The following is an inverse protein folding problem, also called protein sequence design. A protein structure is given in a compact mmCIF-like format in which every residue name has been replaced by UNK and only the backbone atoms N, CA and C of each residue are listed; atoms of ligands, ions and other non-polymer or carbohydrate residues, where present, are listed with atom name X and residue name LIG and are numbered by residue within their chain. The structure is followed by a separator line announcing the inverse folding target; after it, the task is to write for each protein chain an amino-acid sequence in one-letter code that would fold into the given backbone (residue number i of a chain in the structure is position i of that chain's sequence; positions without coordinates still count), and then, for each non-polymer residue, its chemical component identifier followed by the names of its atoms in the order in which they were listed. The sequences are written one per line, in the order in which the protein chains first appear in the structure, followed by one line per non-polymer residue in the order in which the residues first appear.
data_IF_972986671508
#
_entry.id   IF_972986671508
#
_cell.length_a   1.000
_cell.length_b   1.000
_cell.length_c   1.000
_cell.angle_alpha   90.00
_cell.angle_beta   90.00
_cell.angle_gamma   90.00
#
_symmetry.space_group_name_H-M   'P 1'
#
loop_
_entity.id
_entity.type
_entity.pdbx_description
1 polymer ?
#
# COMPACT_ATOMS: atom_id res chain seq x y z
N UNK A 1 -1.19 -2.39 -9.44
CA UNK A 1 -0.64 -3.48 -10.46
C UNK A 1 0.58 -2.68 -11.05
N UNK A 2 1.63 -2.94 -10.47
CA UNK A 2 2.21 -1.32 -11.72
C UNK A 2 2.85 -2.29 -12.44
N UNK A 3 3.11 -1.37 -13.67
CA UNK A 3 4.07 -1.66 -15.11
C UNK A 3 3.23 -2.26 -16.37
N UNK A 4 4.21 -1.54 -17.34
CA UNK A 4 3.72 -1.71 -18.71
C UNK A 4 4.14 -3.45 -19.31
N UNK A 5 4.75 -4.07 -18.64
CA UNK A 5 4.88 -5.54 -18.68
C UNK A 5 4.26 -6.63 -17.84
N UNK A 6 3.35 -6.60 -16.84
CA UNK A 6 2.48 -6.75 -16.21
C UNK A 6 1.13 -6.28 -15.34
N UNK A 7 0.25 -6.86 -15.24
CA UNK A 7 -1.14 -6.46 -14.26
C UNK A 7 -1.82 -5.76 -15.40
N UNK A 8 -2.48 -4.43 -14.96
CA UNK A 8 -3.78 -4.10 -15.80
C UNK A 8 -3.70 -3.65 -17.42
N UNK A 9 -2.39 -2.91 -17.54
CA UNK A 9 -1.84 -2.11 -18.40
C UNK A 9 -1.66 -3.11 -19.50
N UNK A 10 -1.02 -4.39 -19.23
CA UNK A 10 -0.47 -5.45 -20.02
C UNK A 10 -1.76 -6.11 -20.87
N UNK A 11 -2.45 -6.64 -19.48
CA UNK A 11 -4.13 -7.56 -19.64
C UNK A 11 -4.54 -6.50 -20.97
N UNK A 12 -4.82 -5.39 -20.61
CA UNK A 12 -6.13 -4.17 -21.68
C UNK A 12 -4.88 -4.53 -23.01
N UNK A 13 -3.65 -4.07 -22.94
CA UNK A 13 -3.08 -4.08 -24.42
C UNK A 13 -2.59 -5.81 -25.47
N UNK A 14 -3.03 -6.49 -24.53
CA UNK A 14 -3.31 -7.73 -25.01
C UNK A 14 -4.57 -8.24 -25.88
N UNK A 15 -5.21 -7.45 -25.24
CA UNK A 15 -7.06 -7.72 -26.07
C UNK A 15 -6.73 -6.57 -26.90
N UNK A 16 -6.46 -5.56 -26.75
CA UNK A 16 -6.38 -4.78 -28.01
C UNK A 16 -5.38 -3.72 -27.84
N UNK A 17 -4.14 -4.19 -28.96
CA UNK A 17 -2.88 -3.21 -29.01
C UNK A 17 -2.76 -2.17 -29.81
N UNK A 18 -3.89 -1.72 -29.77
CA UNK A 18 -4.46 -0.19 -30.89
C UNK A 18 -4.94 0.42 -29.25
N UNK A 19 -4.92 -0.26 -28.43
CA UNK A 19 -5.95 0.80 -27.17
C UNK A 19 -5.08 1.64 -26.93
N UNK A 20 -4.92 3.06 -26.05
CA UNK A 20 -4.52 3.71 -24.92
C UNK A 20 -4.62 3.40 -23.96
N UNK A 21 -3.65 3.31 -22.92
CA UNK A 21 -3.61 3.24 -21.53
C UNK A 21 -3.24 4.23 -20.76
N UNK A 22 -4.40 4.62 -19.77
CA UNK A 22 -4.04 5.62 -18.92
C UNK A 22 -4.33 5.11 -17.40
N UNK A 23 -3.17 5.05 -16.38
CA UNK A 23 -3.22 4.97 -15.37
C UNK A 23 -4.49 5.83 -14.63
N UNK A 24 -5.16 5.65 -13.60
CA UNK A 24 -6.29 6.84 -12.74
C UNK A 24 -4.98 7.31 -12.14
N UNK A 25 -5.20 8.68 -12.15
CA UNK A 25 -4.34 9.81 -10.90
C UNK A 25 -4.24 9.59 -9.67
N UNK A 26 -5.00 8.72 -9.45
CA UNK A 26 -5.03 8.26 -7.54
C UNK A 26 -4.21 7.07 -7.67
N UNK A 27 -4.34 6.39 -8.29
CA UNK A 27 -3.43 5.35 -8.51
C UNK A 27 -2.21 5.87 -9.02
N UNK A 28 -1.54 6.82 -9.85
CA UNK A 28 -0.51 7.56 -9.90
C UNK A 28 0.30 7.57 -8.63
N UNK A 29 -0.79 8.38 -7.76
CA UNK A 29 -0.15 9.54 -6.76
C UNK A 29 0.01 8.46 -5.37
N UNK A 30 -0.50 7.54 -5.24
CA UNK A 30 -0.14 6.48 -4.75
C UNK A 30 0.97 5.93 -5.06
N UNK A 31 1.67 5.41 -6.20
CA UNK A 31 2.81 4.70 -6.85
C UNK A 31 3.71 5.64 -6.57
N UNK A 32 3.37 6.74 -6.68
CA UNK A 32 4.61 7.80 -6.21
C UNK A 32 4.94 8.35 -4.52
N UNK A 33 3.70 8.16 -3.99
CA UNK A 33 3.81 8.04 -2.27
C UNK A 33 4.83 7.02 -1.85
N UNK A 34 4.32 5.40 -2.50
CA UNK A 34 4.75 4.57 -2.01
C UNK A 34 6.24 4.70 -2.41
N UNK A 35 6.80 4.85 -3.93
CA UNK A 35 8.46 5.24 -4.33
C UNK A 35 9.05 6.36 -3.56
N UNK A 36 8.39 7.77 -2.94
CA UNK A 36 9.10 7.93 -1.98
C UNK A 36 9.52 8.15 -0.81
N UNK A 37 8.38 6.89 -0.03
CA UNK A 37 8.54 6.54 1.19
C UNK A 37 9.86 5.08 0.95
N UNK A 38 9.75 4.48 -0.13
CA UNK A 38 11.01 3.70 -0.44
C UNK A 38 12.21 4.48 -0.65
N UNK A 39 12.48 5.55 -1.18
CA UNK A 39 13.47 6.27 -1.20
C UNK A 39 14.33 7.04 -0.15
N UNK A 40 13.30 7.01 1.15
CA UNK A 40 13.78 7.94 2.38
C UNK A 40 14.04 6.43 3.54
N UNK A 41 15.38 6.11 3.92
CA UNK A 41 15.59 5.10 4.87
C UNK A 41 14.70 5.62 6.51
N UNK A 42 14.27 6.80 6.57
CA UNK A 42 14.03 7.35 7.81
C UNK A 42 12.11 7.46 7.33
N UNK A 43 11.74 7.13 6.47
CA UNK A 43 10.50 6.54 6.29
C UNK A 43 10.33 5.43 6.16
N UNK A 44 11.16 4.83 5.50
CA UNK A 44 11.16 3.14 6.13
C UNK A 44 11.05 2.83 7.30
N UNK A 45 12.24 3.38 7.96
CA UNK A 45 12.17 2.95 9.56
C UNK A 45 10.89 3.37 10.00
N UNK A 46 9.95 4.17 10.29
CA UNK A 46 8.89 4.97 10.71
C UNK A 46 7.83 4.02 9.97
N UNK A 47 7.27 3.81 9.13
CA UNK A 47 6.70 2.96 7.98
C UNK A 47 6.42 1.59 8.48
N UNK A 48 8.22 0.87 8.90
CA UNK A 48 7.99 -0.37 9.14
C UNK A 48 7.86 -0.60 10.80
N UNK A 49 8.04 0.48 11.70
CA UNK A 49 7.36 0.08 13.06
C UNK A 49 5.90 0.08 13.33
N UNK A 50 5.27 0.97 12.15
CA UNK A 50 3.71 0.85 12.34
C UNK A 50 3.45 -0.02 11.91
N UNK A 51 4.25 -0.85 10.71
CA UNK A 51 3.82 -2.16 10.48
C UNK A 51 3.82 -3.57 11.25
N UNK A 52 5.06 -2.99 12.28
CA UNK A 52 5.57 -4.46 13.16
C UNK A 52 4.91 -4.09 14.39
N UNK A 53 4.06 -2.94 14.68
CA UNK A 53 2.71 -2.81 15.59
C UNK A 53 1.63 -3.49 14.87
N UNK A 54 1.32 -2.97 13.98
CA UNK A 54 -0.06 -3.44 13.64
C UNK A 54 0.17 -5.28 13.37
N UNK A 55 1.06 -6.01 12.73
CA UNK A 55 1.38 -6.67 12.61
C UNK A 55 0.82 -8.15 13.53
N UNK A 56 1.76 -7.59 14.96
CA UNK A 56 1.71 -7.71 16.44
C UNK A 56 0.38 -7.42 16.68
N UNK A 57 -0.40 -6.93 16.64
CA UNK A 57 -2.21 -6.78 17.45
C UNK A 57 -2.94 -7.35 16.43
N UNK A 58 -2.43 -7.21 14.62
CA UNK A 58 -3.84 -7.86 14.20
C UNK A 58 -3.72 -9.52 14.48
N UNK A 59 -3.03 -9.83 14.99
CA UNK A 59 -2.80 -11.54 14.89
C UNK A 59 -3.63 -11.85 15.88
N UNK A 60 -3.93 -11.40 16.88
CA UNK A 60 -4.86 -11.59 17.90
C UNK A 60 -6.27 -10.55 18.08
N UNK A 61 -6.85 -11.21 18.10
CA UNK A 61 -8.21 -11.15 18.52
C UNK A 61 -8.18 -9.76 19.79
N UNK A 62 -7.61 -10.36 20.98
CA UNK A 62 -7.24 -9.87 22.46
C UNK A 62 -6.53 -9.04 22.18
N UNK A 63 -4.99 -9.33 21.18
CA UNK A 63 -4.90 -7.80 21.81
C UNK A 63 -4.82 -6.65 20.62
N UNK A 64 -5.73 -6.95 19.66
CA UNK A 64 -6.45 -6.05 19.08
C UNK A 64 -7.56 -4.90 20.29
N UNK A 65 -8.65 -5.90 20.52
CA UNK A 65 -9.06 -5.26 21.40
C UNK A 65 -8.58 -4.59 22.88
N UNK A 66 -7.15 -5.22 23.52
CA UNK A 66 -6.65 -4.09 24.01
C UNK A 66 -6.60 -2.86 23.56
N UNK A 67 -5.95 -2.79 22.66
CA UNK A 67 -5.51 -1.35 21.43
C UNK A 67 -6.51 -0.53 21.52
N UNK A 68 -7.79 -1.19 21.27
CA UNK A 68 -8.20 -0.27 20.82
C UNK A 68 -9.08 0.40 21.90
N UNK A 69 -9.51 -0.43 23.37
CA UNK A 69 -9.77 -0.71 24.34
C UNK A 69 -8.90 1.06 25.20
N UNK A 70 -7.59 0.77 25.09
CA UNK A 70 -6.98 1.49 25.64
C UNK A 70 -6.35 3.06 24.63
N UNK A 71 -7.23 2.57 23.39
CA UNK A 71 -6.94 4.15 22.88
C UNK A 71 -8.26 5.31 22.49
N UNK A 72 -9.68 4.62 23.34
CA UNK A 72 -10.83 5.58 23.55
C UNK A 72 -10.79 5.53 24.44
N UNK A 73 -10.28 5.79 25.57
CA UNK A 73 -10.28 5.74 26.86
C UNK A 73 -11.46 5.30 28.06
N UNK A 74 -11.88 4.11 28.04
CA UNK A 74 -13.09 3.70 28.35
C UNK A 74 -12.20 2.39 29.65
#
# INVERSE_FOLDING_TARGET
MKGKHQGVQKKFLDINPRALYTPCGCHCLNLTLCDIANSCEKTKDFFGVIQRIYTLFSHSTKRWKFLIDKQLGH
#
